data_IF_180931185842
#
_entry.id   IF_180931185842
#
_cell.length_a   1.000
_cell.length_b   1.000
_cell.length_c   1.000
_cell.angle_alpha   90.00
_cell.angle_beta   90.00
_cell.angle_gamma   90.00
#
_symmetry.space_group_name_H-M   'P 1'
#
loop_
_entity.id
_entity.type
_entity.pdbx_description
1 polymer ?
#
# COMPACT_ATOMS: atom_id res chain seq x y z
N UNK A 1 18.65 -1.27 3.38
CA UNK A 1 18.93 -1.54 2.41
C UNK A 1 18.26 -0.44 1.37
N UNK A 2 19.71 0.61 1.00
CA UNK A 2 19.41 0.92 -0.15
C UNK A 2 20.29 1.26 -1.43
N UNK A 3 19.47 0.52 -2.68
CA UNK A 3 20.80 0.31 -3.89
C UNK A 3 21.37 1.81 -4.01
N UNK A 4 22.76 1.78 -4.31
CA UNK A 4 23.34 2.90 -4.34
C UNK A 4 23.57 2.48 -6.30
N UNK A 5 22.29 2.62 -6.77
CA UNK A 5 22.34 2.17 -8.39
C UNK A 5 21.45 3.70 -8.86
N UNK A 6 21.68 3.84 -10.37
CA UNK A 6 21.37 4.68 -11.08
C UNK A 6 19.53 5.18 -10.99
N UNK A 7 18.85 3.94 -10.18
CA UNK A 7 17.19 3.87 -10.00
C UNK A 7 17.07 3.14 -11.39
N UNK A 8 15.80 3.83 -11.94
CA UNK A 8 14.82 2.61 -12.33
C UNK A 8 15.15 3.82 -13.88
N UNK A 9 15.27 3.13 -14.93
CA UNK A 9 15.39 3.54 -16.37
C UNK A 9 13.92 4.46 -16.66
N UNK A 10 14.46 6.02 -17.27
CA UNK A 10 12.87 7.18 -17.23
C UNK A 10 11.98 6.25 -18.17
N UNK A 11 11.76 5.18 -18.87
CA UNK A 11 11.11 4.51 -19.96
C UNK A 11 10.00 3.32 -18.73
N UNK A 12 10.84 3.22 -18.22
CA UNK A 12 9.96 2.02 -16.79
C UNK A 12 8.80 2.93 -16.02
N UNK A 13 9.95 3.98 -15.49
CA UNK A 13 8.95 5.00 -14.72
C UNK A 13 7.85 5.56 -15.65
N UNK A 14 7.96 6.31 -16.69
CA UNK A 14 6.70 6.42 -17.81
C UNK A 14 5.94 5.16 -18.22
N UNK A 15 6.33 4.36 -18.29
CA UNK A 15 5.73 3.08 -18.42
C UNK A 15 4.23 2.28 -17.34
N UNK A 16 5.12 3.04 -15.53
CA UNK A 16 4.54 2.41 -14.72
C UNK A 16 3.05 3.91 -14.64
N UNK A 17 3.28 4.79 -14.73
CA UNK A 17 2.61 6.13 -14.95
C UNK A 17 1.91 6.27 -16.00
N UNK A 18 2.33 6.41 -17.16
CA UNK A 18 1.43 6.30 -18.11
C UNK A 18 0.96 5.26 -19.26
N UNK A 19 -0.06 4.59 -18.99
CA UNK A 19 -0.67 3.80 -19.15
C UNK A 19 -0.36 2.98 -21.12
N UNK A 20 -0.30 3.99 -21.77
CA UNK A 20 -0.66 4.37 -23.30
C UNK A 20 0.43 3.57 -23.91
N UNK A 21 1.21 2.60 -23.41
CA UNK A 21 1.84 2.14 -24.45
C UNK A 21 2.91 0.68 -23.80
N UNK A 22 3.06 -0.06 -22.18
CA UNK A 22 3.54 -0.56 -21.56
C UNK A 22 4.29 -1.29 -22.53
N UNK A 23 5.52 -0.79 -22.70
CA UNK A 23 6.81 -1.03 -23.93
C UNK A 23 7.84 -2.28 -22.92
N UNK A 24 7.36 -3.32 -22.28
CA UNK A 24 8.43 -3.53 -21.07
C UNK A 24 7.88 -4.47 -20.43
N UNK A 25 7.85 -5.81 -19.96
CA UNK A 25 7.40 -6.80 -18.98
C UNK A 25 7.51 -5.71 -17.59
N UNK A 26 8.67 -5.60 -17.01
CA UNK A 26 9.08 -4.94 -16.05
C UNK A 26 8.06 -3.52 -15.96
N UNK A 27 7.85 -2.84 -16.97
CA UNK A 27 6.83 -1.49 -17.03
C UNK A 27 5.88 -1.95 -16.95
N UNK A 28 5.12 -3.01 -17.18
CA UNK A 28 3.28 -3.74 -16.75
C UNK A 28 3.66 -4.43 -15.46
N UNK A 29 4.45 -4.59 -14.75
CA UNK A 29 4.29 -5.13 -13.38
C UNK A 29 4.66 -3.67 -12.40
N UNK A 30 5.02 -2.94 -12.72
CA UNK A 30 5.21 -1.47 -12.07
C UNK A 30 4.15 -0.79 -12.42
N UNK A 31 3.31 -0.98 -13.15
CA UNK A 31 1.65 -0.31 -13.94
C UNK A 31 0.69 -0.94 -12.90
N UNK A 32 0.98 -2.26 -12.56
CA UNK A 32 -0.15 -3.10 -12.14
C UNK A 32 -0.15 -2.61 -10.26
N UNK A 33 1.51 -2.65 -9.76
CA UNK A 33 2.07 -2.33 -8.65
C UNK A 33 1.31 -0.86 -8.22
N UNK A 34 1.22 -0.23 -9.22
CA UNK A 34 0.39 0.93 -9.17
C UNK A 34 -0.84 1.64 -9.00
N UNK A 35 -1.71 0.30 -9.28
CA UNK A 35 -2.84 0.28 -9.76
C UNK A 35 -3.42 -0.79 -8.55
N UNK A 36 -3.02 -1.27 -8.03
CA UNK A 36 -3.12 -2.23 -6.69
C UNK A 36 -3.53 -1.08 -5.53
N UNK A 37 -2.14 0.12 -5.42
CA UNK A 37 -2.28 0.79 -4.21
C UNK A 37 -2.84 2.04 -4.54
N UNK A 38 -3.88 2.24 -6.03
CA UNK A 38 -4.36 3.30 -6.08
C UNK A 38 -6.02 2.20 -5.79
N UNK A 39 -6.68 1.12 -6.06
CA UNK A 39 -7.28 0.21 -4.80
C UNK A 39 -7.43 0.28 -3.83
N UNK A 40 -6.32 0.48 -3.48
CA UNK A 40 -5.99 0.62 -1.67
C UNK A 40 -6.19 2.17 -1.32
N UNK A 41 -6.81 2.68 -2.39
CA UNK A 41 -6.85 4.32 -1.85
C UNK A 41 -5.12 4.86 -1.41
N UNK A 42 -3.91 4.30 -2.15
CA UNK A 42 -2.65 4.48 -1.50
C UNK A 42 -2.01 5.04 -2.99
N UNK A 43 -0.78 5.88 -2.69
CA UNK A 43 -0.02 6.55 -3.38
C UNK A 43 0.79 5.70 -3.55
N UNK A 44 2.03 6.04 -4.73
CA UNK A 44 3.16 5.97 -5.09
C UNK A 44 3.80 7.22 -5.90
N UNK A 45 4.76 7.74 -5.43
CA UNK A 45 5.49 8.50 -6.32
C UNK A 45 7.02 7.95 -5.97
N UNK A 46 7.87 8.18 -7.64
CA UNK A 46 9.13 8.19 -7.92
C UNK A 46 10.05 8.83 -7.95
N UNK A 47 10.88 9.09 -6.78
CA UNK A 47 12.01 10.22 -6.19
C UNK A 47 13.64 9.93 -6.92
N UNK A 48 14.07 10.20 -7.15
CA UNK A 48 15.45 10.85 -7.57
C UNK A 48 16.04 11.68 -7.58
N UNK A 49 16.97 11.75 -6.24
CA UNK A 49 18.15 12.50 -5.78
C UNK A 49 19.32 12.27 -6.29
N UNK A 50 20.28 12.94 -5.85
CA UNK A 50 21.63 12.63 -6.64
C UNK A 50 22.67 11.09 -5.99
N UNK A 51 22.10 11.11 -5.20
CA UNK A 51 22.55 10.00 -4.74
C UNK A 51 21.78 8.43 -4.13
N UNK A 52 20.34 9.02 -4.85
CA UNK A 52 19.37 7.72 -3.84
C UNK A 52 18.21 8.19 -5.00
N UNK A 53 17.85 7.02 -5.63
CA UNK A 53 16.48 6.78 -6.04
C UNK A 53 15.49 6.07 -4.96
N UNK A 54 14.33 6.59 -4.77
CA UNK A 54 13.35 4.99 -4.22
C UNK A 54 12.01 5.61 -4.11
N UNK A 55 11.21 4.36 -4.27
CA UNK A 55 9.71 4.67 -4.39
C UNK A 55 8.93 5.21 -2.97
N UNK A 56 7.81 6.01 -3.01
CA UNK A 56 7.20 6.43 -1.57
C UNK A 56 5.83 6.23 -1.91
N UNK A 57 5.43 5.48 -1.14
CA UNK A 57 4.57 5.46 -1.10
C UNK A 57 3.63 5.05 0.18
N UNK A 58 2.37 5.77 0.15
CA UNK A 58 1.08 5.80 0.99
C UNK A 58 0.13 5.89 0.99
N UNK A 59 -0.25 4.59 1.91
CA UNK A 59 -1.40 3.84 1.97
C UNK A 59 -1.90 3.62 3.35
N UNK A 60 -3.37 4.10 4.01
CA UNK A 60 -4.29 3.65 4.72
C UNK A 60 -4.66 2.51 5.37
N UNK A 61 -4.07 1.32 5.98
CA UNK A 61 -4.40 0.32 6.26
C UNK A 61 -5.47 0.25 7.61
N UNK A 62 -6.60 -0.39 7.90
CA UNK A 62 -7.46 -1.00 9.03
C UNK A 62 -6.28 -1.50 10.24
N UNK A 63 -6.46 -0.67 11.01
CA UNK A 63 -5.72 -1.40 12.42
C UNK A 63 -6.60 -2.71 12.19
N UNK A 64 -6.60 -4.09 12.68
CA UNK A 64 -7.03 -5.50 13.28
C UNK A 64 -7.62 -4.79 14.82
N UNK A 65 -9.22 -4.82 14.59
CA UNK A 65 -10.00 -4.76 16.53
C UNK A 65 -9.09 -5.54 17.13
N UNK A 66 -8.81 -5.86 18.08
CA UNK A 66 -8.11 -6.56 19.23
C UNK A 66 -10.01 -7.52 19.60
N UNK A 67 -10.08 -8.77 19.39
CA UNK A 67 -11.02 -9.20 19.78
C UNK A 67 -11.25 -8.49 21.27
N UNK A 68 -12.01 -7.99 21.83
CA UNK A 68 -11.69 -7.97 23.53
C UNK A 68 -11.75 -9.31 23.68
N UNK A 69 -10.60 -10.06 24.68
CA UNK A 69 -10.67 -11.13 25.00
C UNK A 69 -12.42 -11.37 25.39
N UNK A 70 -12.95 -12.02 24.75
CA UNK A 70 -14.15 -13.18 25.06
C UNK A 70 -13.88 -13.69 26.47
N UNK A 71 -14.24 -12.75 27.49
CA UNK A 71 -14.31 -13.42 29.22
C UNK A 71 -15.54 -14.44 28.94
N UNK A 72 -14.79 -16.05 28.89
CA UNK A 72 -15.72 -17.04 28.87
C UNK A 72 -16.45 -17.00 29.99
N UNK A 73 -18.55 -17.11 29.40
CA UNK A 73 -19.36 -17.61 30.20
C UNK A 73 -19.11 -17.55 31.90
N UNK A 74 -19.04 -16.86 32.02
CA UNK A 74 -20.06 -16.16 33.29
C UNK A 74 -21.52 -16.26 33.17
N UNK A 75 -22.29 -17.04 32.70
CA UNK A 75 -23.89 -16.81 33.21
C UNK A 75 -24.46 -16.14 34.12
N UNK A 76 -24.89 -14.84 33.44
CA UNK A 76 -25.71 -13.49 34.26
C UNK A 76 -26.10 -12.98 34.24
N UNK A 77 -24.60 -11.78 33.59
CA UNK A 77 -24.65 -10.23 34.15
C UNK A 77 -24.85 -9.71 32.52
N UNK A 78 -25.70 -9.95 31.13
CA UNK A 78 -25.61 -9.29 30.31
C UNK A 78 -27.33 -8.54 29.96
N UNK A 79 -27.82 -8.27 31.21
CA UNK A 79 -29.23 -7.42 30.91
C UNK A 79 -28.79 -5.93 31.09
N UNK A 80 -28.06 -5.66 31.14
CA UNK A 80 -27.76 -3.81 32.01
C UNK A 80 -26.93 -3.35 30.28
N UNK A 81 -27.02 -3.67 29.42
CA UNK A 81 -26.21 -2.62 28.51
C UNK A 81 -27.27 -2.24 27.06
N UNK A 82 -28.56 -1.77 27.53
CA UNK A 82 -28.71 -1.40 26.47
C UNK A 82 -29.32 -0.23 26.46
N UNK A 83 -28.56 0.67 26.43
CA UNK A 83 -29.27 2.34 26.24
C UNK A 83 -30.58 2.58 25.87
N UNK A 84 -31.68 3.18 26.61
CA UNK A 84 -32.84 4.14 26.18
C UNK A 84 -32.99 4.25 25.22
#
# INVERSE_FOLDING_TARGET
>A
MACPGEGLPPELVRDMFHSSRWTSPEGLGLSVCRKILKLMNGEVQYIRESERSYFLIILELPVPRKRPLSTASGSGDMMLMMPY
#
